data_IF_166789027525
#
_entry.id   IF_166789027525
#
_cell.length_a   1.000
_cell.length_b   1.000
_cell.length_c   1.000
_cell.angle_alpha   90.00
_cell.angle_beta   90.00
_cell.angle_gamma   90.00
#
_symmetry.space_group_name_H-M   'P 1'
#
loop_
_entity.id
_entity.type
_entity.pdbx_description
1 polymer ?
#
# COMPACT_ATOMS: atom_id res chain seq x y z
N UNK A 1 -24.50 -24.56 37.57
CA UNK A 1 -24.43 -22.77 37.04
C UNK A 1 -24.50 -23.24 35.24
N UNK A 2 -25.43 -22.57 34.67
CA UNK A 2 -25.87 -23.10 33.30
C UNK A 2 -25.34 -21.78 32.45
N UNK A 3 -24.78 -21.74 31.27
CA UNK A 3 -24.26 -20.91 30.40
C UNK A 3 -25.68 -20.07 30.19
N UNK A 4 -25.77 -19.05 29.91
CA UNK A 4 -26.53 -18.04 29.45
C UNK A 4 -26.29 -18.53 27.50
N UNK A 5 -27.17 -18.77 26.81
CA UNK A 5 -26.88 -19.12 25.66
C UNK A 5 -28.37 -17.92 25.32
N UNK A 6 -28.09 -17.15 24.98
CA UNK A 6 -29.20 -16.39 24.03
C UNK A 6 -30.02 -17.77 23.35
N UNK A 7 -31.10 -16.95 23.16
CA UNK A 7 -31.80 -17.72 22.08
C UNK A 7 -31.62 -16.78 20.32
N UNK A 8 -31.50 -18.12 19.89
CA UNK A 8 -30.74 -17.63 19.01
C UNK A 8 -31.37 -16.41 17.75
N UNK A 9 -31.69 -15.06 18.02
CA UNK A 9 -32.73 -14.51 17.21
C UNK A 9 -32.58 -12.96 17.74
N UNK A 10 -31.97 -12.26 18.84
CA UNK A 10 -31.81 -11.06 19.32
C UNK A 10 -30.78 -10.55 18.89
N UNK A 11 -30.31 -10.43 17.56
CA UNK A 11 -28.77 -9.82 17.66
C UNK A 11 -28.56 -8.61 17.24
N UNK A 12 -28.69 -7.62 17.87
CA UNK A 12 -27.90 -6.48 17.97
C UNK A 12 -28.70 -5.51 16.72
N UNK A 13 -29.68 -5.30 16.80
CA UNK A 13 -30.67 -4.25 15.96
C UNK A 13 -29.93 -2.47 16.99
N UNK A 14 -29.94 -2.46 18.18
CA UNK A 14 -29.74 -1.14 18.83
C UNK A 14 -28.14 -0.50 18.54
N UNK A 15 -27.10 -1.60 18.42
CA UNK A 15 -25.57 -0.66 18.25
C UNK A 15 -25.50 -0.78 16.54
N UNK A 16 -25.96 -1.92 16.08
CA UNK A 16 -25.73 -1.28 14.37
C UNK A 16 -26.70 -0.48 13.94
N UNK A 17 -27.79 -0.31 14.37
CA UNK A 17 -28.62 0.96 13.85
C UNK A 17 -28.24 2.25 14.46
N UNK A 18 -27.65 2.64 15.99
CA UNK A 18 -26.93 3.55 16.49
C UNK A 18 -25.59 3.91 15.79
N UNK A 19 -24.59 2.86 15.55
CA UNK A 19 -23.63 2.87 15.09
C UNK A 19 -23.95 3.56 13.60
N UNK A 20 -24.70 2.97 12.67
CA UNK A 20 -25.23 3.35 11.56
C UNK A 20 -25.70 4.66 11.10
N UNK A 21 -26.35 5.01 12.06
CA UNK A 21 -27.14 6.64 12.02
C UNK A 21 -26.03 7.12 12.41
N UNK A 22 -25.19 7.41 13.28
CA UNK A 22 -23.58 8.35 13.31
C UNK A 22 -22.96 8.45 12.48
N UNK A 23 -22.69 7.33 11.34
CA UNK A 23 -22.00 6.96 10.26
C UNK A 23 -23.07 7.79 9.23
N UNK A 24 -24.29 7.89 8.81
CA UNK A 24 -24.77 8.69 7.86
C UNK A 24 -25.42 9.82 8.32
N UNK A 25 -24.80 10.61 10.07
CA UNK A 25 -25.51 11.80 9.90
C UNK A 25 -24.28 12.49 9.83
N UNK A 26 -22.62 11.51 10.07
CA UNK A 26 -21.64 12.45 10.07
C UNK A 26 -21.07 12.44 8.28
N UNK A 27 -21.31 11.52 7.44
CA UNK A 27 -21.23 12.14 6.16
C UNK A 27 -21.87 13.32 5.07
N UNK A 28 -23.42 13.83 6.42
CA UNK A 28 -23.66 14.68 5.68
C UNK A 28 -23.53 16.42 6.20
N UNK A 29 -22.13 16.37 7.26
CA UNK A 29 -21.78 17.10 8.17
C UNK A 29 -20.63 17.67 7.65
N UNK A 30 -19.89 17.10 6.33
CA UNK A 30 -18.59 17.55 5.41
C UNK A 30 -19.08 18.88 4.38
N UNK A 31 -19.07 19.66 5.35
CA UNK A 31 -19.76 21.28 4.77
C UNK A 31 -18.99 22.17 6.04
N UNK A 32 -17.91 23.29 5.65
CA UNK A 32 -17.45 24.62 6.40
C UNK A 32 -16.60 23.91 7.40
N UNK A 33 -15.39 24.57 7.28
CA UNK A 33 -14.17 25.00 8.09
C UNK A 33 -14.91 26.48 8.56
N UNK A 34 -14.32 26.90 9.86
CA UNK A 34 -13.07 27.52 10.60
C UNK A 34 -13.20 28.06 11.78
N UNK A 35 -11.62 28.24 12.66
CA UNK A 35 -11.89 29.45 13.54
C UNK A 35 -12.08 28.74 15.14
N UNK A 36 -11.14 28.62 15.86
CA UNK A 36 -10.62 29.11 17.30
C UNK A 36 -12.05 29.65 18.44
N UNK A 37 -11.29 29.20 19.65
CA UNK A 37 -10.67 29.95 20.80
C UNK A 37 -10.83 28.81 22.40
N UNK A 38 -9.67 29.20 22.29
CA UNK A 38 -9.52 28.09 23.65
C UNK A 38 -9.68 29.33 25.15
N UNK A 39 -10.61 28.66 25.92
CA UNK A 39 -10.72 29.79 26.75
C UNK A 39 -10.79 29.24 28.26
N UNK A 40 -10.29 29.68 29.35
CA UNK A 40 -10.37 28.70 30.53
C UNK A 40 -11.57 28.84 31.72
N UNK A 41 -11.72 27.37 32.54
CA UNK A 41 -12.12 28.01 34.24
C UNK A 41 -13.75 27.80 34.05
N UNK A 42 -14.13 26.64 35.31
CA UNK A 42 -15.24 26.35 35.69
C UNK A 42 -15.71 25.17 36.51
N UNK A 43 -14.73 25.36 37.79
CA UNK A 43 -15.57 24.55 38.89
C UNK A 43 -16.55 23.99 39.09
N UNK A 44 -16.83 22.69 38.69
CA UNK A 44 -18.58 22.84 38.75
C UNK A 44 -18.68 20.73 39.96
N UNK A 45 -19.24 20.83 40.96
CA UNK A 45 -19.31 19.69 41.61
C UNK A 45 -20.07 18.59 40.94
N UNK A 46 -19.54 17.50 40.74
CA UNK A 46 -20.10 15.94 40.18
C UNK A 46 -21.52 16.02 40.93
N UNK A 47 -22.36 16.47 40.19
CA UNK A 47 -23.87 16.21 40.53
C UNK A 47 -24.26 14.87 39.32
N UNK A 48 -24.11 13.73 39.92
CA UNK A 48 -24.18 12.23 39.44
C UNK A 48 -25.64 12.52 39.10
N UNK A 49 -25.70 13.22 38.69
CA UNK A 49 -27.42 12.69 37.35
C UNK A 49 -27.05 11.82 36.48
N UNK A 50 -26.85 10.75 36.75
CA UNK A 50 -27.05 9.69 35.32
C UNK A 50 -28.37 9.87 35.54
N UNK A 51 -28.63 10.16 33.77
CA UNK A 51 -30.50 10.46 32.90
C UNK A 51 -30.02 8.77 32.69
N UNK A 52 -31.14 8.31 34.07
CA UNK A 52 -31.70 6.91 34.25
C UNK A 52 -32.14 6.71 32.79
N UNK A 53 -31.29 5.90 31.69
CA UNK A 53 -32.00 5.41 30.73
C UNK A 53 -32.74 4.60 31.24
N UNK A 54 -34.26 4.19 30.70
CA UNK A 54 -35.27 3.64 31.44
C UNK A 54 -34.95 1.52 31.48
N UNK A 55 -34.64 1.47 32.54
CA UNK A 55 -34.06 -0.09 32.77
C UNK A 55 -34.93 -0.86 32.18
N UNK A 56 -34.80 -1.85 31.34
CA UNK A 56 -35.91 -2.80 30.38
C UNK A 56 -36.78 -3.81 31.78
N UNK A 57 -37.46 -3.76 31.21
CA UNK A 57 -38.65 -4.40 31.73
C UNK A 57 -38.28 -6.08 31.51
N UNK A 58 -38.53 -7.01 31.81
CA UNK A 58 -38.43 -8.55 31.56
C UNK A 58 -40.06 -8.67 30.99
N UNK A 59 -40.25 -10.02 30.11
CA UNK A 59 -41.54 -10.21 29.98
C UNK A 59 -42.34 -11.11 31.18
N UNK A 60 -42.14 -10.73 32.57
CA UNK A 60 -42.75 -11.19 33.50
C UNK A 60 -43.19 -9.56 33.99
N UNK A 61 -43.50 -8.46 33.52
CA UNK A 61 -43.30 -7.00 34.09
C UNK A 61 -42.41 -6.63 34.93
N UNK A 62 -41.45 -7.28 35.16
CA UNK A 62 -40.62 -6.37 36.53
C UNK A 62 -39.15 -5.86 36.21
N UNK A 63 -38.10 -5.08 36.24
CA UNK A 63 -36.71 -3.92 35.92
C UNK A 63 -35.99 -5.36 35.54
N UNK A 64 -35.47 -5.70 34.65
CA UNK A 64 -34.53 -6.34 34.60
C UNK A 64 -33.15 -5.99 34.67
N UNK A 65 -32.20 -6.70 36.02
CA UNK A 65 -30.97 -5.95 36.60
C UNK A 65 -29.97 -6.24 35.52
N UNK A 66 -28.69 -5.36 35.61
CA UNK A 66 -27.67 -5.75 35.00
C UNK A 66 -26.69 -6.79 35.42
N UNK A 67 -26.07 -7.88 34.42
CA UNK A 67 -25.59 -8.84 35.31
C UNK A 67 -23.79 -9.04 34.42
N UNK A 68 -23.24 -10.13 34.87
CA UNK A 68 -21.80 -10.21 34.02
C UNK A 68 -22.10 -11.47 33.35
N UNK A 69 -21.35 -11.91 32.25
CA UNK A 69 -21.33 -13.12 31.60
C UNK A 69 -19.74 -13.64 32.74
N UNK A 70 -19.51 -14.64 33.03
CA UNK A 70 -18.24 -14.91 33.76
C UNK A 70 -17.77 -16.22 33.08
N UNK A 71 -19.07 -16.99 32.42
CA UNK A 71 -18.20 -18.29 31.83
C UNK A 71 -18.66 -18.30 30.26
N UNK A 72 -18.65 -17.66 29.61
CA UNK A 72 -18.84 -17.59 28.18
C UNK A 72 -17.95 -16.97 26.92
N UNK A 73 -18.01 -16.92 26.17
CA UNK A 73 -17.10 -16.29 24.86
C UNK A 73 -16.80 -14.76 24.92
N UNK A 74 -17.79 -14.39 25.91
CA UNK A 74 -17.71 -12.45 26.22
C UNK A 74 -17.46 -12.40 27.69
N UNK A 75 -16.43 -13.13 28.48
CA UNK A 75 -16.22 -12.59 29.57
C UNK A 75 -16.19 -11.26 29.82
N UNK A 76 -17.09 -10.85 31.06
CA UNK A 76 -16.97 -9.57 31.65
C UNK A 76 -18.24 -8.46 30.69
N UNK A 77 -19.00 -9.19 29.74
CA UNK A 77 -19.82 -8.33 29.35
C UNK A 77 -21.24 -8.30 29.60
N UNK A 78 -21.84 -6.95 30.02
CA UNK A 78 -22.72 -7.17 30.88
C UNK A 78 -24.26 -7.23 29.82
N UNK A 79 -25.24 -7.58 30.54
CA UNK A 79 -26.49 -7.96 29.66
C UNK A 79 -27.51 -7.77 30.82
N UNK A 80 -28.54 -7.11 30.47
CA UNK A 80 -29.70 -6.96 31.32
C UNK A 80 -30.97 -8.25 31.30
N UNK A 81 -30.84 -8.72 32.35
CA UNK A 81 -31.90 -10.38 32.16
C UNK A 81 -32.56 -10.12 33.42
N UNK A 82 -33.66 -11.58 33.07
CA UNK A 82 -34.72 -11.94 34.60
C UNK A 82 -34.27 -11.54 35.44
N UNK A 83 -35.14 -10.95 36.37
CA UNK A 83 -34.92 -11.14 38.39
C UNK A 83 -34.62 -12.50 38.50
N UNK A 84 -35.50 -13.57 38.27
CA UNK A 84 -36.11 -14.80 38.68
C UNK A 84 -35.16 -15.50 37.91
N UNK A 85 -34.45 -15.33 36.99
CA UNK A 85 -33.41 -16.29 36.02
C UNK A 85 -32.89 -17.44 36.59
N UNK A 86 -32.49 -17.22 38.22
CA UNK A 86 -32.24 -18.31 38.84
C UNK A 86 -32.86 -18.78 39.21
N UNK A 87 -34.28 -19.23 39.17
CA UNK A 87 -35.26 -19.30 40.01
C UNK A 87 -36.12 -20.51 38.85
N UNK A 88 -37.43 -21.52 39.76
CA UNK A 88 -38.13 -22.25 38.49
C UNK A 88 -39.08 -20.81 37.57
N UNK A 89 -39.25 -19.82 38.34
CA UNK A 89 -39.85 -18.69 37.88
C UNK A 89 -39.44 -17.69 36.77
N UNK A 90 -38.77 -18.18 36.24
CA UNK A 90 -38.16 -17.33 34.90
C UNK A 90 -38.85 -17.30 33.73
N UNK A 91 -38.07 -16.09 32.94
CA UNK A 91 -38.75 -16.02 31.57
C UNK A 91 -37.27 -15.42 31.31
N UNK A 92 -37.31 -15.76 29.55
CA UNK A 92 -35.81 -15.58 28.54
C UNK A 92 -35.58 -14.72 28.14
N UNK A 93 -36.02 -13.49 29.05
CA UNK A 93 -35.48 -12.10 28.90
C UNK A 93 -34.22 -12.24 28.72
N UNK A 94 -33.70 -11.43 27.68
CA UNK A 94 -31.80 -11.39 27.77
C UNK A 94 -32.04 -9.69 26.76
N UNK A 95 -31.22 -9.10 27.31
CA UNK A 95 -30.55 -7.81 25.93
C UNK A 95 -29.01 -7.65 26.43
N UNK A 96 -28.32 -7.21 25.46
CA UNK A 96 -26.89 -6.36 25.90
C UNK A 96 -27.03 -5.25 26.76
N UNK A 97 -25.92 -5.02 27.73
CA UNK A 97 -25.78 -3.75 28.29
C UNK A 97 -25.18 -3.35 27.58
N UNK A 98 -25.23 -1.86 26.91
CA UNK A 98 -23.95 -1.54 25.99
C UNK A 98 -24.38 0.31 26.63
N UNK A 99 -23.66 0.62 26.98
CA UNK A 99 -23.63 2.19 27.75
C UNK A 99 -23.12 3.04 26.27
N UNK A 100 -24.06 4.32 27.02
CA UNK A 100 -23.88 5.46 25.97
C UNK A 100 -22.31 5.57 25.72
N UNK A 101 -21.90 5.47 24.74
CA UNK A 101 -20.27 5.97 24.05
C UNK A 101 -19.98 7.70 25.16
N UNK A 102 -19.18 7.83 25.49
CA UNK A 102 -18.58 8.96 26.05
C UNK A 102 -18.63 10.13 25.18
N UNK A 103 -18.65 11.49 25.41
CA UNK A 103 -18.81 12.45 24.87
C UNK A 103 -18.24 12.66 23.26
N UNK A 104 -16.60 12.35 23.64
CA UNK A 104 -15.44 12.43 23.29
C UNK A 104 -15.38 11.29 21.90
N UNK A 105 -16.20 10.12 22.16
CA UNK A 105 -16.19 9.15 21.41
C UNK A 105 -16.24 9.10 19.91
N UNK A 106 -17.04 10.07 19.34
CA UNK A 106 -17.43 10.52 18.23
C UNK A 106 -16.47 11.48 17.32
N UNK A 107 -15.63 12.40 18.27
CA UNK A 107 -14.34 13.01 17.71
C UNK A 107 -13.36 12.13 17.22
N UNK A 108 -13.01 11.06 18.57
CA UNK A 108 -11.92 10.22 18.16
C UNK A 108 -11.91 9.55 17.11
N UNK A 109 -13.06 8.89 16.46
CA UNK A 109 -13.56 8.46 15.33
C UNK A 109 -13.30 9.35 14.69
N UNK A 110 -13.94 10.03 14.07
CA UNK A 110 -13.79 11.03 12.94
C UNK A 110 -12.50 11.68 12.70
N UNK A 111 -11.26 12.07 14.13
CA UNK A 111 -10.25 12.04 13.42
C UNK A 111 -9.69 10.98 13.02
N UNK A 112 -9.81 9.85 13.32
CA UNK A 112 -9.03 8.32 12.93
C UNK A 112 -9.39 7.87 11.44
N UNK A 113 -10.87 8.59 10.96
CA UNK A 113 -12.01 8.29 9.50
C UNK A 113 -10.56 9.39 8.91
N UNK A 114 -10.49 10.66 9.54
CA UNK A 114 -9.84 11.81 8.29
C UNK A 114 -8.24 11.07 8.49
N UNK A 115 -7.91 11.12 9.52
CA UNK A 115 -6.88 10.16 9.53
C UNK A 115 -6.14 8.78 8.09
N UNK A 116 -7.10 7.95 8.46
CA UNK A 116 -7.09 7.14 7.54
C UNK A 116 -7.36 7.03 5.99
N UNK A 117 -7.94 8.31 5.76
CA UNK A 117 -8.68 8.98 4.21
C UNK A 117 -6.92 9.90 3.84
N UNK A 118 -6.60 10.92 4.50
CA UNK A 118 -5.52 11.14 4.47
C UNK A 118 -3.81 9.72 3.74
N UNK A 119 -3.82 9.21 4.89
CA UNK A 119 -3.06 8.13 4.59
C UNK A 119 -2.90 6.94 3.62
N UNK A 120 -4.48 6.80 2.95
CA UNK A 120 -4.89 6.19 1.75
C UNK A 120 -4.56 7.36 1.00
N UNK A 121 -4.58 8.47 0.60
CA UNK A 121 -4.16 9.42 -0.45
C UNK A 121 -3.09 9.04 -0.60
N UNK A 122 -1.92 9.52 0.05
CA UNK A 122 -0.57 9.77 0.37
C UNK A 122 0.47 8.02 -0.06
N UNK A 123 -0.42 7.28 0.32
CA UNK A 123 -0.50 5.48 -0.42
C UNK A 123 -0.62 5.51 -1.70
N UNK A 124 -1.41 6.08 -2.24
CA UNK A 124 -2.19 6.77 -3.96
C UNK A 124 -0.93 7.42 -4.78
N UNK A 125 -0.35 8.14 -3.96
CA UNK A 125 0.36 8.97 -4.72
C UNK A 125 1.60 8.67 -4.75
N UNK A 126 1.95 7.86 -3.62
CA UNK A 126 3.24 7.45 -3.64
C UNK A 126 3.31 6.00 -4.63
N UNK A 127 2.24 5.64 -4.55
CA UNK A 127 2.10 4.22 -5.98
C UNK A 127 2.50 4.63 -6.87
N UNK A 128 2.05 5.94 -7.26
CA UNK A 128 1.82 6.42 -8.54
C UNK A 128 3.14 6.97 -9.26
N UNK A 129 4.01 7.75 -8.18
CA UNK A 129 5.19 7.97 -8.44
C UNK A 129 6.33 6.97 -8.62
N UNK A 130 5.86 5.85 -7.59
CA UNK A 130 7.09 4.62 -7.83
C UNK A 130 6.72 4.21 -9.15
N UNK A 131 5.81 4.40 -9.48
CA UNK A 131 5.61 3.90 -11.10
C UNK A 131 5.85 4.35 -11.92
N UNK A 132 6.29 5.50 -11.79
CA UNK A 132 6.64 6.70 -12.91
C UNK A 132 8.16 6.49 -12.84
N UNK A 133 8.62 6.41 -11.75
CA UNK A 133 9.94 6.24 -11.89
C UNK A 133 10.40 4.67 -12.06
N UNK A 134 9.45 3.84 -12.14
CA UNK A 134 10.19 2.34 -12.44
C UNK A 134 9.75 2.44 -13.83
N UNK A 135 9.08 3.61 -14.55
CA UNK A 135 9.13 3.23 -15.94
C UNK A 135 9.78 4.90 -16.46
N UNK A 136 10.68 5.11 -15.95
CA UNK A 136 11.57 6.09 -15.99
C UNK A 136 12.96 5.25 -15.99
N UNK A 137 12.96 4.36 -14.99
CA UNK A 137 14.14 3.02 -15.21
C UNK A 137 14.23 2.34 -16.14
N UNK A 138 12.69 1.60 -16.61
CA UNK A 138 12.83 1.11 -17.74
C UNK A 138 13.12 1.50 -18.91
N UNK A 139 12.69 3.24 -19.33
CA UNK A 139 12.99 4.10 -20.48
C UNK A 139 14.86 4.15 -20.53
N UNK A 140 15.29 4.36 -19.39
CA UNK A 140 16.81 4.80 -19.58
C UNK A 140 17.35 3.60 -19.56
N UNK A 141 17.24 2.67 -19.34
CA UNK A 141 17.80 0.96 -19.33
C UNK A 141 17.81 0.63 -20.71
N UNK A 142 16.73 1.19 -21.83
CA UNK A 142 16.58 1.13 -23.12
C UNK A 142 17.76 1.88 -24.25
N UNK A 143 17.34 2.91 -23.57
CA UNK A 143 18.56 4.26 -24.15
C UNK A 143 19.77 3.87 -23.68
N UNK A 144 19.71 3.46 -22.54
CA UNK A 144 21.61 2.71 -22.55
C UNK A 144 22.08 1.36 -23.08
N UNK A 145 21.00 0.93 -23.29
CA UNK A 145 21.07 -0.74 -24.25
C UNK A 145 21.34 -0.14 -25.63
N UNK A 146 20.78 0.92 -26.06
CA UNK A 146 20.83 0.91 -27.71
C UNK A 146 21.87 1.83 -27.96
N UNK A 147 22.17 2.92 -26.53
CA UNK A 147 23.77 3.60 -27.07
C UNK A 147 24.90 2.30 -27.29
N UNK A 148 24.59 1.87 -25.78
CA UNK A 148 25.81 0.67 -26.30
C UNK A 148 26.00 -0.28 -27.26
N UNK A 149 24.63 -0.78 -28.45
CA UNK A 149 25.09 -1.00 -29.17
C UNK A 149 24.95 -0.41 -30.22
N UNK A 150 25.56 0.39 -30.38
CA UNK A 150 25.44 1.88 -31.42
C UNK A 150 26.71 1.85 -31.59
N UNK A 151 27.58 2.00 -30.22
CA UNK A 151 29.04 2.27 -30.01
C UNK A 151 30.26 0.93 -30.38
N UNK A 152 29.31 -0.42 -29.88
CA UNK A 152 29.90 -1.52 -30.31
C UNK A 152 29.88 -1.69 -31.81
N UNK A 153 28.27 -1.38 -32.41
CA UNK A 153 28.68 -1.30 -34.12
C UNK A 153 29.81 -0.47 -34.33
N UNK A 154 30.20 0.75 -33.87
CA UNK A 154 30.80 1.89 -34.31
C UNK A 154 32.62 1.52 -34.33
N UNK A 155 32.69 0.96 -32.98
CA UNK A 155 33.86 0.06 -32.99
C UNK A 155 34.23 -1.22 -34.14
N UNK A 156 33.26 -1.62 -34.19
CA UNK A 156 33.32 -2.38 -35.07
C UNK A 156 33.85 -2.25 -36.69
N UNK A 157 32.81 -1.08 -36.98
CA UNK A 157 33.37 -0.56 -38.32
C UNK A 157 34.33 0.19 -38.50
N UNK A 158 35.24 1.21 -37.01
CA UNK A 158 36.56 1.12 -37.08
C UNK A 158 37.71 0.15 -37.33
N UNK A 159 37.11 -0.93 -36.91
CA UNK A 159 38.47 -2.04 -36.66
C UNK A 159 38.28 -2.84 -38.13
N UNK A 160 37.42 -2.87 -38.48
CA UNK A 160 36.94 -2.90 -40.17
C UNK A 160 38.01 -2.43 -41.17
N UNK A 161 37.55 -1.20 -41.12
CA UNK A 161 38.43 0.13 -41.78
C UNK A 161 40.04 -0.12 -41.20
N UNK A 162 40.54 -0.09 -40.15
CA UNK A 162 41.38 -0.42 -40.04
C UNK A 162 42.65 -2.00 -40.59
N UNK A 163 41.74 -2.69 -40.44
CA UNK A 163 41.94 -4.31 -40.94
C UNK A 163 41.89 -4.41 -42.61
N UNK A 164 41.15 -3.41 -43.66
CA UNK A 164 40.70 -3.53 -44.97
C UNK A 164 42.28 -2.38 -45.29
N UNK A 165 42.62 -1.01 -44.03
CA UNK A 165 43.41 -0.51 -44.54
C UNK A 165 45.34 -1.58 -44.71
N UNK A 166 45.08 -1.84 -43.52
CA UNK A 166 46.28 -3.26 -43.62
C UNK A 166 46.45 -4.03 -44.28
N UNK A 167 45.62 -4.44 -44.93
CA UNK A 167 45.36 -5.36 -46.22
C UNK A 167 45.80 -4.88 -47.96
N UNK A 168 45.44 -3.41 -47.53
CA UNK A 168 45.82 -2.62 -48.62
C UNK A 168 47.31 -2.55 -49.18
N UNK A 169 47.78 -2.00 -47.85
CA UNK A 169 49.06 -1.81 -47.68
C UNK A 169 50.20 -3.04 -47.54
N UNK A 170 49.40 -4.39 -47.17
CA UNK A 170 50.13 -5.45 -47.52
C UNK A 170 50.61 -6.23 -49.02
N UNK A 171 48.94 -5.64 -49.57
CA UNK A 171 49.44 -6.13 -51.20
C UNK A 171 49.84 -5.18 -51.85
N UNK A 172 49.90 -3.90 -52.23
CA UNK A 172 50.76 -2.87 -52.23
C UNK A 172 52.30 -2.95 -51.99
N UNK A 173 53.02 -3.52 -51.10
CA UNK A 173 54.03 -3.55 -50.35
C UNK A 173 54.25 -5.20 -51.42
N UNK A 174 53.59 -6.24 -51.30
CA UNK A 174 53.80 -7.78 -51.78
C UNK A 174 53.90 -7.17 -53.74
N UNK A 175 52.95 -6.44 -54.07
CA UNK A 175 53.27 -5.94 -55.75
C UNK A 175 54.42 -5.32 -55.65
N UNK A 176 55.02 -4.26 -54.78
CA UNK A 176 56.51 -3.91 -54.98
C UNK A 176 57.14 -5.01 -54.89
N UNK A 177 57.69 -5.93 -54.02
CA UNK A 177 58.36 -6.95 -53.66
C UNK A 177 58.22 -7.56 -55.16
N UNK A 178 57.07 -7.81 -56.13
CA UNK A 178 57.57 -8.94 -57.30
C UNK A 178 57.67 -7.80 -58.44
N UNK A 179 57.94 -6.49 -58.78
CA UNK A 179 58.19 -5.64 -59.33
C UNK A 179 59.46 -5.85 -59.34
N UNK A 180 60.30 -5.65 -58.01
CA UNK A 180 61.93 -4.84 -58.32
C UNK A 180 62.19 -6.34 -57.92
N UNK A 181 61.56 -7.93 -58.14
CA UNK A 181 62.08 -9.19 -58.57
C UNK A 181 62.57 -9.13 -60.28
N UNK A 182 61.42 -9.17 -60.34
CA UNK A 182 61.29 -9.52 -61.71
C UNK A 182 61.82 -8.63 -62.61
N UNK A 183 62.09 -7.19 -62.52
CA UNK A 183 62.93 -6.05 -62.99
C UNK A 183 64.73 -6.38 -62.85
N UNK A 184 65.01 -6.96 -61.58
CA UNK A 184 66.53 -7.33 -61.26
C UNK A 184 66.48 -8.64 -61.82
N UNK A 185 65.92 -9.66 -62.24
CA UNK A 185 65.96 -10.86 -63.07
C UNK A 185 66.20 -10.81 -64.70
N UNK A 186 65.28 -9.99 -65.13
CA UNK A 186 65.68 -9.03 -66.77
C UNK A 186 66.60 -8.68 -66.69
N UNK A 187 67.26 -7.78 -66.20
CA UNK A 187 68.96 -6.97 -65.63
C UNK A 187 69.64 -8.23 -66.05
N UNK A 188 69.63 -8.94 -64.74
CA UNK A 188 70.52 -10.44 -64.76
C UNK A 188 70.42 -11.22 -66.27
N UNK A 189 69.29 -11.40 -66.83
CA UNK A 189 69.24 -12.43 -68.10
C UNK A 189 70.09 -10.99 -69.15
N UNK A 190 69.84 -10.08 -69.49
CA UNK A 190 70.11 -9.31 -70.57
C UNK A 190 71.70 -9.14 -70.42
N UNK A 191 72.78 -8.66 -69.13
CA UNK A 191 73.76 -8.43 -68.76
C UNK A 191 74.32 -9.78 -69.06
N UNK A 192 74.14 -10.98 -68.39
CA UNK A 192 74.94 -12.48 -68.38
C UNK A 192 75.18 -12.92 -69.60
N UNK A 193 74.70 -12.75 -70.74
CA UNK A 193 75.03 -12.64 -72.12
C UNK A 193 76.24 -12.52 -72.56
N UNK A 194 76.49 -10.65 -72.37
CA UNK A 194 77.35 -9.91 -72.81
C UNK A 194 78.85 -10.11 -71.79
N UNK A 195 78.84 -11.17 -70.69
CA UNK A 195 80.06 -11.26 -70.20
C UNK A 195 80.16 -12.48 -69.95
N UNK A 196 80.18 -13.46 -70.71
CA UNK A 196 80.57 -14.80 -71.47
C UNK A 196 80.91 -14.91 -72.62
N UNK A 197 81.49 -14.07 -73.59
CA UNK A 197 81.66 -13.92 -74.87
C UNK A 197 83.21 -13.33 -74.74
#
# INVERSE_FOLDING_TARGET
MRCIRPAVGGYNQPFRAKLASQVSVNKKAVGMRTHDAISREGSSSISSSSVDAPTPRCHCGVRSPIRSAWKCDYPGRRFYGCSGYRTSRKCSFFQWYDPEPPPRYSDVIRRLLETNEGIRSENMELKKTRQELLDELRSLQHSLYETRANLEAAISASTAMEDNMLASVATTRRRGVLITVLISAIILLVFLPVKIA
#
